data_IF_269317260709
#
_entry.id   IF_269317260709
#
_cell.length_a   1.000
_cell.length_b   1.000
_cell.length_c   1.000
_cell.angle_alpha   90.00
_cell.angle_beta   90.00
_cell.angle_gamma   90.00
#
_symmetry.space_group_name_H-M   'P 1'
#
loop_
_entity.id
_entity.type
_entity.pdbx_description
1 polymer ?
#
# COMPACT_ATOMS: atom_id res chain seq x y z
N UNK A 1 3.30 10.70 -17.90
CA UNK A 1 3.48 9.61 -16.62
C UNK A 1 1.87 10.50 -15.89
N UNK A 2 0.61 10.00 -15.76
CA UNK A 2 -0.62 10.69 -15.29
C UNK A 2 -0.27 10.28 -13.55
N UNK A 3 0.03 11.10 -13.02
CA UNK A 3 0.50 10.43 -11.20
C UNK A 3 -0.77 10.63 -10.84
N UNK A 4 -2.18 10.83 -11.08
CA UNK A 4 -3.50 10.42 -11.10
C UNK A 4 -3.91 8.86 -10.98
N UNK A 5 -3.52 8.76 -12.21
CA UNK A 5 -3.66 7.10 -12.66
C UNK A 5 -2.69 6.11 -11.63
N UNK A 6 -1.21 6.87 -11.20
CA UNK A 6 -0.61 5.93 -10.41
C UNK A 6 -1.03 5.82 -8.84
N UNK A 7 -1.64 6.50 -8.42
CA UNK A 7 -2.22 7.14 -7.02
C UNK A 7 -3.40 6.17 -7.03
N UNK A 8 -4.07 6.27 -8.15
CA UNK A 8 -5.37 5.48 -7.80
C UNK A 8 -5.32 3.89 -8.03
N UNK A 9 -4.42 3.39 -8.75
CA UNK A 9 -3.64 2.01 -8.94
C UNK A 9 -3.22 1.77 -7.45
N UNK A 10 -1.75 2.65 -6.96
CA UNK A 10 -1.47 2.41 -5.57
C UNK A 10 -2.54 2.15 -4.47
N UNK A 11 -3.54 3.30 -4.35
CA UNK A 11 -4.48 3.41 -3.47
C UNK A 11 -5.76 2.47 -3.05
N UNK A 12 -5.78 2.02 -4.18
CA UNK A 12 -6.76 0.75 -4.76
C UNK A 12 -8.36 1.34 -4.72
N UNK A 13 -8.97 1.29 -3.73
CA UNK A 13 -10.47 1.64 -3.93
C UNK A 13 -11.05 2.60 -3.13
N UNK A 14 -11.59 3.55 -3.58
CA UNK A 14 -11.86 5.16 -3.19
C UNK A 14 -12.45 5.20 -2.36
N UNK A 15 -12.81 4.47 -1.53
CA UNK A 15 -12.96 4.41 0.06
C UNK A 15 -11.75 4.45 0.94
N UNK A 16 -10.74 3.76 0.46
CA UNK A 16 -9.54 3.95 1.22
C UNK A 16 -8.99 5.38 1.37
N UNK A 17 -9.48 5.83 -0.06
CA UNK A 17 -8.71 7.42 -0.16
C UNK A 17 -9.73 8.60 0.77
N UNK A 18 -10.83 7.91 0.47
CA UNK A 18 -11.95 8.80 1.17
C UNK A 18 -11.82 8.95 2.72
N UNK A 19 -11.53 7.96 3.16
CA UNK A 19 -11.00 7.61 4.59
C UNK A 19 -9.76 8.37 4.73
N UNK A 20 -8.99 8.30 4.19
CA UNK A 20 -7.52 8.39 4.45
C UNK A 20 -7.37 10.40 4.65
N UNK A 21 -8.76 10.63 3.79
CA UNK A 21 -8.50 12.18 3.77
C UNK A 21 -9.27 12.86 5.12
N UNK A 22 -10.27 12.15 5.09
CA UNK A 22 -11.44 12.67 6.39
C UNK A 22 -10.14 12.31 7.70
N UNK A 23 -9.31 11.14 8.10
CA UNK A 23 -8.56 11.35 8.99
C UNK A 23 -7.78 12.36 8.76
N UNK A 24 -7.10 12.92 7.76
CA UNK A 24 -6.20 14.07 7.79
C UNK A 24 -6.93 15.38 8.35
N UNK A 25 -8.29 15.69 7.71
CA UNK A 25 -9.30 16.34 8.01
C UNK A 25 -9.80 16.56 9.63
N UNK A 26 -10.03 15.28 9.93
CA UNK A 26 -10.18 15.22 11.38
C UNK A 26 -9.09 15.01 12.35
N UNK A 27 -7.82 15.16 11.95
CA UNK A 27 -6.77 14.87 12.45
C UNK A 27 -6.15 16.83 12.61
N UNK A 28 -6.35 17.55 11.33
CA UNK A 28 -6.11 18.52 11.69
C UNK A 28 -6.71 19.89 12.26
N UNK A 29 -8.25 19.14 12.59
CA UNK A 29 -9.34 20.09 13.46
C UNK A 29 -8.74 19.67 14.87
N UNK A 30 -8.71 18.40 15.17
CA UNK A 30 -8.40 18.22 16.46
C UNK A 30 -7.34 17.97 17.22
N UNK A 31 -6.22 17.55 16.54
CA UNK A 31 -5.23 17.12 17.20
C UNK A 31 -4.25 18.96 17.69
N UNK A 32 -3.88 18.90 18.79
CA UNK A 32 -3.14 20.08 19.17
C UNK A 32 -1.42 19.79 19.31
N UNK A 33 -0.79 18.25 19.70
CA UNK A 33 0.03 17.99 19.88
C UNK A 33 1.30 17.97 18.69
N UNK A 34 2.41 19.13 18.59
CA UNK A 34 2.98 19.46 17.56
C UNK A 34 3.67 17.94 16.84
N UNK A 35 4.02 17.14 17.27
CA UNK A 35 5.08 15.95 17.12
C UNK A 35 4.16 14.89 16.21
N UNK A 36 3.01 14.65 16.92
CA UNK A 36 1.58 14.29 16.23
C UNK A 36 1.64 14.82 14.85
N UNK A 37 0.65 15.91 14.89
CA UNK A 37 0.49 16.89 13.78
C UNK A 37 2.03 16.74 12.59
N UNK A 38 2.93 17.06 13.41
CA UNK A 38 4.20 16.71 11.98
C UNK A 38 4.06 15.30 11.10
N UNK A 39 3.71 14.21 12.22
CA UNK A 39 4.07 12.78 11.57
C UNK A 39 2.97 12.63 10.69
N UNK A 40 1.29 12.72 11.25
CA UNK A 40 0.47 11.95 10.49
C UNK A 40 -0.38 13.11 9.80
N UNK A 41 -0.06 14.49 9.86
CA UNK A 41 -0.71 15.71 9.13
C UNK A 41 0.45 15.92 7.70
N UNK A 42 1.03 16.47 8.74
CA UNK A 42 2.46 17.33 7.56
C UNK A 42 3.46 16.73 6.50
N UNK A 43 3.32 15.28 7.33
CA UNK A 43 4.69 14.55 6.20
C UNK A 43 3.59 13.91 5.03
N UNK A 44 2.67 13.58 5.39
CA UNK A 44 1.83 13.22 4.59
C UNK A 44 1.42 14.08 3.55
N UNK A 45 0.93 15.85 4.12
CA UNK A 45 0.87 16.22 3.14
C UNK A 45 1.30 16.66 1.63
N UNK A 46 2.81 16.68 2.90
CA UNK A 46 4.36 17.48 1.78
C UNK A 46 4.37 16.14 1.10
N UNK A 47 4.53 15.18 1.46
CA UNK A 47 4.39 13.73 0.33
C UNK A 47 3.57 13.63 -0.86
N UNK A 48 2.70 14.15 -0.10
CA UNK A 48 1.10 14.11 -1.47
C UNK A 48 1.34 15.65 -2.49
N UNK A 49 2.13 16.48 -1.64
CA UNK A 49 2.52 17.94 -2.95
C UNK A 49 3.55 17.64 -3.91
N UNK A 50 4.83 16.42 -2.66
CA UNK A 50 5.79 16.22 -3.61
C UNK A 50 5.57 15.34 -5.16
N UNK A 51 4.75 14.67 -4.88
CA UNK A 51 4.35 13.51 -5.29
C UNK A 51 3.27 14.07 -6.72
N UNK A 52 2.38 14.95 -6.35
CA UNK A 52 1.38 15.65 -7.67
C UNK A 52 2.17 17.08 -8.20
N UNK A 53 3.42 16.71 -7.68
CA UNK A 53 4.16 18.37 -8.27
C UNK A 53 4.67 17.92 -10.01
N UNK A 54 4.56 18.44 -10.95
CA UNK A 54 5.13 17.75 -11.56
C UNK A 54 6.54 18.76 -12.19
N UNK A 55 7.59 19.19 -11.59
CA UNK A 55 8.30 19.08 -11.86
C UNK A 55 9.36 18.13 -10.93
N UNK A 56 8.41 17.56 -9.81
CA UNK A 56 9.43 16.53 -9.09
C UNK A 56 9.19 15.16 -9.69
N UNK A 57 7.78 14.96 -10.70
CA UNK A 57 7.96 13.76 -11.79
C UNK A 57 8.49 13.96 -12.91
N UNK A 58 8.65 15.12 -13.15
CA UNK A 58 10.08 15.33 -14.24
C UNK A 58 11.44 14.99 -14.19
N UNK A 59 12.00 15.49 -13.32
CA UNK A 59 12.91 15.06 -12.06
C UNK A 59 13.66 13.77 -12.18
N UNK A 60 12.32 12.71 -11.68
CA UNK A 60 12.43 11.59 -11.39
C UNK A 60 12.34 11.20 -12.38
N UNK A 61 11.68 11.32 -13.18
CA UNK A 61 11.31 10.21 -15.03
C UNK A 61 12.61 10.71 -15.44
N UNK A 62 13.75 11.32 -15.82
CA UNK A 62 14.99 12.10 -16.06
C UNK A 62 16.21 11.16 -15.24
N UNK A 63 16.17 11.29 -14.07
CA UNK A 63 17.42 10.40 -13.59
C UNK A 63 17.25 8.71 -13.44
N UNK A 64 15.53 8.50 -12.95
CA UNK A 64 15.21 6.97 -13.29
C UNK A 64 14.21 6.62 -13.84
N UNK A 65 14.51 5.42 -14.31
CA UNK A 65 13.14 4.71 -15.29
C UNK A 65 12.05 5.40 -14.27
N UNK A 66 11.15 5.35 -15.36
CA UNK A 66 9.35 6.31 -14.68
C UNK A 66 8.67 5.35 -13.56
N UNK A 67 9.07 3.33 -14.08
CA UNK A 67 8.92 3.20 -12.73
C UNK A 67 9.23 3.11 -11.09
N UNK A 68 10.15 4.14 -11.40
CA UNK A 68 10.02 4.24 -9.61
C UNK A 68 9.48 5.41 -8.99
N UNK A 69 8.85 6.18 -9.76
CA UNK A 69 8.26 7.15 -9.26
C UNK A 69 7.06 6.89 -8.33
N UNK A 70 5.79 5.27 -8.37
CA UNK A 70 5.20 5.60 -7.76
C UNK A 70 5.90 4.82 -6.48
N UNK A 71 7.48 4.59 -6.23
CA UNK A 71 8.22 4.20 -5.05
C UNK A 71 7.55 5.18 -4.00
N UNK A 72 7.43 6.34 -4.41
CA UNK A 72 7.60 7.75 -3.27
C UNK A 72 6.18 7.46 -2.27
N UNK A 73 5.09 6.73 -3.09
CA UNK A 73 3.83 6.83 -2.37
C UNK A 73 4.24 5.20 -1.15
N UNK A 74 5.08 4.82 -1.12
CA UNK A 74 5.63 3.82 -0.21
C UNK A 74 5.73 4.80 0.99
N UNK A 75 6.02 5.53 1.22
CA UNK A 75 6.55 6.51 2.08
C UNK A 75 5.34 7.49 3.05
N UNK A 76 4.25 7.26 2.31
CA UNK A 76 2.85 7.78 2.70
C UNK A 76 1.97 6.83 3.74
N UNK A 77 2.14 7.42 5.08
CA UNK A 77 1.38 6.69 5.92
C UNK A 77 0.24 6.13 6.22
N UNK A 78 -0.03 5.62 5.11
CA UNK A 78 -1.84 5.85 4.97
C UNK A 78 -2.36 5.07 6.09
N UNK A 79 -1.92 3.64 6.37
CA UNK A 79 -2.73 2.58 7.28
C UNK A 79 -2.48 3.47 8.79
N UNK A 80 -1.48 3.93 9.33
CA UNK A 80 -1.14 4.74 10.56
C UNK A 80 -2.17 5.88 10.58
N UNK A 81 -2.02 7.00 9.72
CA UNK A 81 -3.06 8.12 9.40
C UNK A 81 -4.60 7.41 9.81
N UNK A 82 -4.81 6.59 9.22
CA UNK A 82 -6.55 6.16 9.12
C UNK A 82 -6.84 5.21 10.21
N UNK A 83 -5.44 4.79 11.00
CA UNK A 83 -5.72 4.12 12.46
C UNK A 83 -5.65 4.60 13.28
N UNK A 84 -4.65 5.72 13.26
CA UNK A 84 -4.55 6.80 14.61
C UNK A 84 -6.25 7.40 14.47
N UNK A 85 -6.63 8.31 13.35
CA UNK A 85 -7.83 8.91 13.22
C UNK A 85 -8.94 8.50 13.73
N UNK A 86 -9.39 7.10 13.34
CA UNK A 86 -9.95 6.40 14.09
C UNK A 86 -10.54 6.15 15.43
N UNK A 87 -9.16 5.35 15.58
CA UNK A 87 -8.92 5.58 17.09
C UNK A 87 -9.05 6.62 17.96
N UNK A 88 -9.01 8.12 17.71
CA UNK A 88 -9.16 8.90 18.30
C UNK A 88 -10.19 9.60 18.30
N UNK A 89 -11.05 9.49 16.96
CA UNK A 89 -12.40 9.42 16.76
C UNK A 89 -13.21 8.63 18.34
N UNK A 90 -12.93 7.61 18.08
CA UNK A 90 -13.80 6.35 18.79
C UNK A 90 -13.71 6.59 20.29
N UNK A 91 -12.50 7.07 20.40
CA UNK A 91 -11.80 7.22 22.23
C UNK A 91 -12.50 8.70 22.55
N UNK A 92 -13.48 9.07 21.67
CA UNK A 92 -13.95 10.74 22.17
C UNK A 92 -15.90 10.00 22.31
N UNK A 93 -15.79 8.58 21.70
CA UNK A 93 -17.16 8.48 22.31
C UNK A 93 -17.62 7.81 23.61
N UNK A 94 -18.29 8.13 24.66
CA UNK A 94 -18.62 7.60 25.73
C UNK A 94 -18.89 6.02 25.42
N UNK A 95 -18.82 5.55 27.15
CA UNK A 95 -19.88 4.52 27.08
C UNK A 95 -20.12 3.19 25.66
N UNK A 96 -21.42 2.76 25.66
CA UNK A 96 -21.79 2.14 24.55
C UNK A 96 -21.24 2.32 23.37
N UNK A 97 -21.50 3.68 23.13
CA UNK A 97 -21.36 4.38 21.80
C UNK A 97 -19.83 4.04 21.36
N UNK A 98 -18.55 4.01 21.97
CA UNK A 98 -17.35 3.41 21.69
C UNK A 98 -17.35 2.47 21.07
N UNK A 99 -18.32 1.21 21.73
CA UNK A 99 -17.75 0.06 20.93
C UNK A 99 -18.73 0.12 19.67
N UNK A 100 -19.54 0.84 19.52
CA UNK A 100 -20.69 0.78 18.39
C UNK A 100 -19.59 1.40 17.03
N UNK A 101 -18.86 2.42 17.88
CA UNK A 101 -18.11 3.26 16.66
C UNK A 101 -16.77 2.34 16.21
N UNK A 102 -16.54 1.32 17.19
CA UNK A 102 -14.94 0.58 16.65
C UNK A 102 -15.65 -0.81 16.21
N UNK A 103 -16.83 -1.09 16.09
CA UNK A 103 -17.26 -2.38 15.31
C UNK A 103 -17.79 -1.97 14.09
N UNK A 104 -18.24 -0.31 13.91
CA UNK A 104 -18.67 0.24 12.74
C UNK A 104 -17.15 0.09 11.54
N UNK A 105 -16.03 0.52 12.42
CA UNK A 105 -14.75 0.76 11.60
C UNK A 105 -14.43 -0.05 11.30
N UNK A 106 -14.55 -1.48 11.87
CA UNK A 106 -13.61 -2.86 11.35
C UNK A 106 -14.68 -2.92 10.51
N UNK A 107 -16.40 -3.14 10.14
CA UNK A 107 -17.00 -3.40 9.27
C UNK A 107 -16.35 -2.85 7.96
N UNK A 108 -16.12 -1.28 7.97
CA UNK A 108 -16.05 -0.54 7.20
C UNK A 108 -14.93 -0.36 6.55
N UNK A 109 -13.43 -1.31 7.41
CA UNK A 109 -12.31 -1.78 6.92
C UNK A 109 -12.40 -2.71 5.96
N UNK A 110 -13.37 -4.13 6.70
CA UNK A 110 -13.31 -5.59 5.87
C UNK A 110 -14.13 -5.28 4.36
N UNK A 111 -15.37 -4.12 4.48
CA UNK A 111 -15.62 -4.07 3.28
C UNK A 111 -14.49 -3.28 2.46
N UNK A 112 -13.91 -2.31 2.57
CA UNK A 112 -13.27 -1.70 1.99
C UNK A 112 -11.62 -2.26 1.14
N UNK A 113 -11.17 -3.22 1.92
CA UNK A 113 -10.22 -4.12 1.39
C UNK A 113 -11.00 -5.28 0.80
N UNK A 114 -10.11 -5.87 0.19
CA UNK A 114 -10.31 -7.20 -0.83
C UNK A 114 -9.38 -8.16 -0.25
N UNK A 115 -9.28 -8.97 -0.35
CA UNK A 115 -9.00 -10.34 0.56
C UNK A 115 -7.90 -10.84 -0.71
N UNK A 116 -6.88 -10.83 0.08
CA UNK A 116 -5.47 -11.19 -0.91
C UNK A 116 -5.34 -12.38 -2.15
N UNK A 117 -6.09 -13.57 -1.21
CA UNK A 117 -6.46 -14.36 -1.97
C UNK A 117 -7.57 -14.62 -2.87
N UNK A 118 -8.26 -13.27 -3.03
CA UNK A 118 -8.96 -13.26 -4.67
C UNK A 118 -8.49 -12.39 -5.63
N UNK A 119 -6.95 -12.04 -5.37
CA UNK A 119 -6.13 -11.43 -6.57
C UNK A 119 -5.74 -12.44 -7.58
N UNK A 120 -6.43 -12.38 -8.89
CA UNK A 120 -5.60 -13.66 -9.72
C UNK A 120 -4.15 -14.11 -9.60
N UNK A 121 -3.26 -12.89 -9.18
CA UNK A 121 -1.91 -13.36 -8.80
C UNK A 121 -0.97 -14.03 -8.12
N UNK A 122 -2.42 -14.22 -6.82
CA UNK A 122 -2.12 -15.40 -5.49
C UNK A 122 -2.98 -16.84 -6.50
N UNK A 123 -2.04 -17.62 -6.33
CA UNK A 123 -2.27 -18.63 -6.54
C UNK A 123 -1.89 -19.70 -5.66
N UNK A 124 -2.68 -21.28 -5.35
CA UNK A 124 -2.46 -21.78 -4.16
C UNK A 124 -0.87 -22.78 -5.13
N UNK A 125 0.36 -22.57 -4.31
CA UNK A 125 1.49 -23.13 -4.53
C UNK A 125 0.83 -24.79 -4.73
N UNK A 126 1.07 -25.63 -6.06
CA UNK A 126 1.06 -26.67 -6.43
C UNK A 126 2.44 -27.90 -6.11
N UNK A 127 3.46 -27.29 -5.90
CA UNK A 127 4.45 -28.02 -5.16
C UNK A 127 4.90 -27.19 -4.21
N UNK A 128 6.08 -28.08 -3.24
CA UNK A 128 6.73 -27.94 -2.32
C UNK A 128 7.19 -26.63 -2.23
N UNK A 129 7.66 -26.61 -2.82
CA UNK A 129 9.11 -24.88 -2.85
C UNK A 129 8.16 -23.99 -2.96
N UNK A 130 6.93 -23.51 -3.44
CA UNK A 130 6.21 -22.55 -3.27
C UNK A 130 6.39 -21.55 -5.04
N UNK A 131 6.84 -22.09 -6.12
CA UNK A 131 7.65 -21.87 -6.54
C UNK A 131 6.10 -22.00 -8.09
N UNK A 132 6.84 -21.34 -9.10
CA UNK A 132 5.61 -21.23 -10.37
C UNK A 132 5.97 -23.12 -10.87
N UNK A 133 4.79 -23.98 -11.16
CA UNK A 133 5.02 -25.17 -11.67
C UNK A 133 5.92 -25.30 -12.88
N UNK A 134 6.38 -24.04 -13.32
CA UNK A 134 6.99 -23.94 -14.70
C UNK A 134 8.30 -24.08 -14.97
N UNK A 135 8.68 -23.01 -13.73
CA UNK A 135 10.06 -23.23 -12.91
C UNK A 135 10.70 -24.61 -12.93
N UNK A 136 9.72 -25.03 -11.65
CA UNK A 136 9.91 -26.90 -11.32
C UNK A 136 10.26 -27.90 -12.79
N UNK A 137 9.19 -27.36 -13.54
CA UNK A 137 9.43 -28.22 -15.29
C UNK A 137 10.59 -28.24 -15.89
N UNK A 138 11.27 -26.35 -16.02
CA UNK A 138 12.57 -26.18 -16.28
C UNK A 138 13.29 -26.69 -15.76
N UNK A 139 13.55 -26.98 -14.35
CA UNK A 139 14.81 -27.62 -13.48
C UNK A 139 14.71 -28.99 -13.24
N UNK A 140 13.60 -29.77 -13.70
CA UNK A 140 13.40 -31.11 -14.12
C UNK A 140 14.05 -31.20 -15.73
N UNK A 141 13.70 -30.57 -16.81
CA UNK A 141 14.01 -30.60 -17.64
C UNK A 141 15.64 -30.69 -17.89
N UNK A 142 16.38 -29.58 -17.18
CA UNK A 142 18.05 -29.53 -16.76
C UNK A 142 18.64 -30.34 -15.91
N UNK A 143 18.14 -30.64 -15.23
CA UNK A 143 18.83 -31.82 -14.15
C UNK A 143 19.83 -32.94 -14.72
N UNK A 144 20.86 -32.80 -14.17
CA UNK A 144 21.79 -34.19 -14.86
C UNK A 144 22.07 -35.01 -13.38
N UNK A 145 21.30 -35.68 -13.62
CA UNK A 145 22.14 -36.49 -12.05
C UNK A 145 23.69 -36.76 -11.69
N UNK A 146 23.81 -36.25 -10.62
CA UNK A 146 25.22 -36.07 -10.19
C UNK A 146 25.89 -34.65 -10.36
N UNK A 147 25.57 -34.06 -11.25
CA UNK A 147 26.27 -33.05 -11.56
C UNK A 147 25.62 -31.97 -11.43
N UNK A 148 26.26 -30.47 -10.74
CA UNK A 148 25.39 -29.64 -11.05
C UNK A 148 25.68 -28.78 -11.96
N UNK A 149 24.17 -28.00 -12.81
CA UNK A 149 23.88 -27.50 -13.53
C UNK A 149 24.05 -26.10 -13.20
N UNK A 150 24.39 -25.08 -14.12
CA UNK A 150 24.20 -23.96 -13.80
C UNK A 150 23.86 -23.29 -15.31
N UNK A 151 21.92 -22.83 -14.73
CA UNK A 151 22.03 -21.88 -15.79
C UNK A 151 21.51 -20.73 -15.84
N UNK A 152 21.71 -19.91 -16.67
CA UNK A 152 21.40 -18.70 -16.97
C UNK A 152 19.86 -18.17 -17.23
N UNK A 153 18.79 -17.62 -16.49
CA UNK A 153 17.67 -16.88 -17.01
C UNK A 153 17.78 -15.49 -17.40
N UNK A 154 16.39 -14.93 -18.38
CA UNK A 154 16.52 -14.03 -18.39
C UNK A 154 15.68 -13.05 -16.96
N UNK A 155 15.92 -12.15 -16.09
CA UNK A 155 15.50 -11.60 -15.29
C UNK A 155 13.95 -11.25 -15.12
N UNK A 156 13.54 -11.95 -16.36
CA UNK A 156 11.83 -11.23 -16.27
C UNK A 156 11.41 -12.67 -16.91
N UNK A 157 10.63 -13.35 -15.60
CA UNK A 157 9.93 -14.10 -16.02
C UNK A 157 8.67 -13.99 -14.68
#
# INVERSE_FOLDING_TARGET
MDALKLFQEYMGTGLIVLWFLVSLLYLWLTEKRKYIRVMFLYVPLVLLLVFFNPLVAKIVSQMADGEIYYRILWLLPVTPVIAFGTVQLCGKLGGRKRYVGITLAIVLFTISGSLIYRNPNFQKAENAYHVPQSVVDICDTIEVPGREVMAAFPGEL
#
